data_IF_113372744617
#
_entry.id   IF_113372744617
#
_cell.length_a   1.000
_cell.length_b   1.000
_cell.length_c   1.000
_cell.angle_alpha   90.00
_cell.angle_beta   90.00
_cell.angle_gamma   90.00
#
_symmetry.space_group_name_H-M   'P 1'
#
loop_
_entity.id
_entity.type
_entity.pdbx_description
1 polymer ?
#
# COMPACT_ATOMS: atom_id res chain seq x y z
N UNK A 1 6.01 -13.26 -12.48
CA UNK A 1 4.95 -14.29 -13.22
C UNK A 1 4.82 -15.31 -11.91
N UNK A 2 3.64 -15.70 -11.86
CA UNK A 2 3.64 -16.94 -11.60
C UNK A 2 2.94 -18.05 -12.18
N UNK A 3 2.64 -19.10 -12.52
CA UNK A 3 1.93 -20.40 -13.29
C UNK A 3 1.73 -21.68 -12.98
N UNK A 4 1.00 -22.79 -13.13
CA UNK A 4 1.43 -24.09 -13.10
C UNK A 4 1.40 -24.52 -11.52
N UNK A 5 0.51 -23.58 -10.45
CA UNK A 5 0.44 -23.92 -9.33
C UNK A 5 1.90 -23.24 -8.34
N UNK A 6 2.53 -22.60 -8.73
CA UNK A 6 3.29 -21.61 -7.84
C UNK A 6 2.75 -20.82 -7.43
N UNK A 7 3.00 -20.32 -6.14
CA UNK A 7 2.82 -19.26 -5.25
C UNK A 7 3.83 -18.86 -4.60
N UNK A 8 3.32 -17.65 -3.54
CA UNK A 8 4.39 -17.86 -2.32
C UNK A 8 3.80 -17.05 -1.01
N UNK A 9 4.18 -18.36 -0.63
CA UNK A 9 3.44 -18.43 0.68
C UNK A 9 3.85 -17.04 2.27
N UNK A 10 2.54 -17.47 3.21
CA UNK A 10 2.84 -16.36 4.11
C UNK A 10 3.90 -15.84 4.30
N UNK A 11 4.09 -14.29 4.04
CA UNK A 11 5.48 -14.16 4.95
C UNK A 11 5.11 -12.11 5.08
N UNK A 12 6.11 -11.75 6.04
CA UNK A 12 6.39 -10.16 5.53
C UNK A 12 7.49 -9.78 4.90
N UNK A 13 7.30 -8.52 4.30
CA UNK A 13 8.48 -8.06 3.76
C UNK A 13 9.65 -7.59 4.46
N UNK A 14 10.59 -8.13 3.57
CA UNK A 14 12.43 -7.44 4.22
C UNK A 14 12.05 -5.99 4.44
N UNK A 15 12.38 -5.77 6.01
CA UNK A 15 12.26 -4.48 6.68
C UNK A 15 12.96 -3.21 5.81
N UNK A 16 14.35 -3.56 5.34
CA UNK A 16 15.13 -2.53 4.56
C UNK A 16 15.69 -3.51 2.91
N UNK A 17 16.17 -2.59 2.22
CA UNK A 17 16.70 -2.99 1.06
C UNK A 17 18.06 -2.23 0.55
N UNK A 18 18.73 -2.85 0.44
CA UNK A 18 20.09 -2.30 -0.39
C UNK A 18 19.77 -2.15 -2.14
N UNK A 19 19.59 -0.59 -2.06
CA UNK A 19 19.70 0.02 -3.41
C UNK A 19 20.96 -0.24 -4.50
N UNK A 20 20.85 -1.29 -5.36
CA UNK A 20 22.09 -1.84 -6.42
C UNK A 20 23.16 -0.73 -7.07
N UNK A 21 22.73 0.28 -7.24
CA UNK A 21 23.62 1.29 -7.83
C UNK A 21 24.04 2.39 -7.09
N UNK A 22 23.71 2.64 -5.51
CA UNK A 22 24.12 3.61 -4.85
C UNK A 22 24.70 3.46 -3.28
N UNK A 23 24.62 2.01 -2.97
CA UNK A 23 24.70 1.79 -2.01
C UNK A 23 23.65 2.76 -0.78
N UNK A 24 22.55 2.91 -0.81
CA UNK A 24 21.79 3.28 0.02
C UNK A 24 21.01 2.09 0.34
N UNK A 25 20.22 2.07 1.21
CA UNK A 25 19.03 1.66 2.25
C UNK A 25 18.17 2.40 1.87
N UNK A 26 17.03 1.32 1.48
CA UNK A 26 15.51 1.94 1.53
C UNK A 26 14.78 1.11 2.73
N UNK A 27 14.05 1.80 3.27
CA UNK A 27 13.05 1.40 4.70
C UNK A 27 12.09 0.85 3.71
N UNK A 28 11.35 0.02 3.80
CA UNK A 28 10.49 -0.83 2.86
C UNK A 28 8.77 -0.58 4.16
N UNK A 29 8.64 0.52 3.95
CA UNK A 29 7.27 1.16 4.50
C UNK A 29 5.42 0.10 3.91
N UNK A 30 6.27 0.42 2.87
CA UNK A 30 4.82 0.12 1.85
C UNK A 30 5.17 -0.53 0.65
N UNK A 31 3.76 -2.04 0.66
CA UNK A 31 4.64 -2.67 -0.30
C UNK A 31 3.56 -2.40 -1.37
N UNK A 32 3.57 -2.58 -2.81
CA UNK A 32 3.12 -1.81 -3.69
C UNK A 32 2.62 -3.33 -4.73
N UNK A 33 1.67 -3.87 -5.39
CA UNK A 33 1.53 -4.53 -6.55
C UNK A 33 0.93 -3.96 -7.28
N UNK A 34 1.20 -3.71 -8.60
CA UNK A 34 0.46 -3.79 -10.18
C UNK A 34 0.36 -4.72 -10.24
N UNK A 35 -0.77 -4.98 -11.18
CA UNK A 35 -1.58 -6.05 -11.91
C UNK A 35 -1.07 -5.95 -13.49
N UNK A 36 -0.81 -6.81 -13.90
CA UNK A 36 -0.26 -6.68 -15.26
C UNK A 36 -1.42 -8.03 -16.36
N UNK A 37 -2.34 -8.76 -15.78
CA UNK A 37 -2.38 -9.43 -16.21
C UNK A 37 -4.13 -9.45 -15.32
N UNK A 38 -5.51 -9.99 -16.31
CA UNK A 38 -6.53 -9.30 -16.20
C UNK A 38 -6.80 -10.39 -15.44
N UNK A 39 -8.38 -10.35 -14.62
CA UNK A 39 -8.70 -11.51 -13.44
C UNK A 39 -9.10 -12.45 -14.19
N UNK A 40 -9.29 -12.71 -15.08
CA UNK A 40 -10.55 -13.85 -16.10
C UNK A 40 -9.26 -14.31 -16.63
N UNK A 41 -7.93 -13.90 -17.01
CA UNK A 41 -6.57 -14.85 -17.58
C UNK A 41 -5.90 -15.80 -16.82
N UNK A 42 -6.44 -15.94 -15.56
CA UNK A 42 -6.42 -16.89 -14.80
C UNK A 42 -7.16 -16.78 -13.29
N UNK A 43 -6.67 -18.38 -12.67
CA UNK A 43 -7.48 -18.96 -11.77
C UNK A 43 -6.25 -19.09 -10.46
N UNK A 44 -6.81 -18.38 -9.30
CA UNK A 44 -6.36 -18.43 -8.18
C UNK A 44 -5.16 -17.60 -8.43
N UNK A 45 -4.30 -17.38 -7.82
CA UNK A 45 -3.27 -16.18 -7.59
C UNK A 45 -3.58 -15.27 -6.90
N UNK A 46 -4.90 -15.46 -6.16
CA UNK A 46 -5.39 -13.86 -5.28
C UNK A 46 -4.34 -13.74 -4.24
N UNK A 47 -3.96 -11.98 -4.23
CA UNK A 47 -3.07 -11.63 -3.01
C UNK A 47 -3.73 -11.34 -1.76
N UNK A 48 -3.54 -12.45 -0.75
CA UNK A 48 -4.11 -12.34 0.65
C UNK A 48 -3.55 -11.07 1.76
N UNK A 49 -4.04 -10.47 1.96
CA UNK A 49 -3.18 -9.45 3.43
C UNK A 49 -3.95 -9.71 4.27
N UNK A 50 -3.16 -10.27 5.47
CA UNK A 50 -4.69 -10.15 6.97
C UNK A 50 -4.02 -9.12 7.65
N UNK A 51 -4.79 -8.62 8.14
CA UNK A 51 -4.79 -7.92 9.35
C UNK A 51 -5.45 -8.17 10.47
N UNK A 52 -6.10 -7.11 11.37
CA UNK A 52 -6.50 -7.65 12.66
C UNK A 52 -7.51 -8.01 13.11
N UNK A 53 -8.53 -8.02 11.61
CA UNK A 53 -10.18 -8.15 11.22
C UNK A 53 -10.37 -9.63 10.33
N UNK A 54 -8.94 -9.82 9.75
CA UNK A 54 -9.25 -11.29 8.84
C UNK A 54 -8.50 -11.10 7.61
N UNK A 55 -8.50 -12.12 6.32
CA UNK A 55 -7.69 -11.62 5.13
C UNK A 55 -8.29 -10.94 4.33
N UNK A 56 -7.71 -10.24 3.41
CA UNK A 56 -8.19 -9.63 2.52
C UNK A 56 -8.00 -10.16 1.23
N UNK A 57 -8.60 -10.81 0.44
CA UNK A 57 -8.41 -11.38 -0.94
C UNK A 57 -8.58 -10.23 -2.11
N UNK A 58 -7.33 -10.05 -2.90
CA UNK A 58 -7.31 -8.81 -3.64
C UNK A 58 -6.90 -9.74 -5.26
N UNK A 59 -7.80 -9.31 -6.47
CA UNK A 59 -7.48 -9.67 -7.76
C UNK A 59 -8.09 -8.45 -8.22
N UNK A 60 -7.25 -7.80 -9.26
CA UNK A 60 -7.54 -6.16 -9.50
C UNK A 60 -7.06 -6.32 -11.49
N UNK A 61 -8.17 -6.22 -12.22
CA UNK A 61 -7.67 -5.64 -13.32
C UNK A 61 -6.44 -5.21 -14.09
N UNK A 62 -5.66 -5.38 -15.01
CA UNK A 62 -4.83 -4.90 -15.52
C UNK A 62 -4.36 -3.69 -15.28
N UNK A 63 -3.59 -2.82 -14.82
CA UNK A 63 -2.93 -1.48 -14.93
C UNK A 63 -3.58 -0.72 -13.46
N UNK A 64 -4.37 -1.89 -12.88
CA UNK A 64 -4.71 -1.19 -11.21
C UNK A 64 -3.44 -1.46 -10.27
N UNK A 65 -3.35 -0.69 -9.25
CA UNK A 65 -2.31 -1.37 -8.19
C UNK A 65 -3.14 -0.87 -6.64
N UNK A 66 -2.27 -2.04 -6.13
CA UNK A 66 -2.98 -2.16 -4.15
C UNK A 66 -1.67 -1.44 -3.69
N UNK A 67 -1.79 -0.88 -3.04
CA UNK A 67 -0.80 -0.42 -1.66
C UNK A 67 -1.09 -0.75 -0.17
N UNK A 68 -0.39 -1.41 0.32
CA UNK A 68 -0.59 -1.80 1.85
C UNK A 68 0.81 -2.07 2.81
N UNK A 69 0.85 -2.15 3.90
CA UNK A 69 1.92 -1.92 5.01
C UNK A 69 2.74 -3.10 4.87
N UNK A 70 4.18 -2.93 4.28
CA UNK A 70 5.11 -4.01 4.32
C UNK A 70 5.07 -4.81 5.89
N UNK A 71 4.75 -4.30 6.14
CA UNK A 71 4.53 -5.14 7.97
C UNK A 71 3.11 -6.22 8.02
N UNK A 72 2.42 -5.97 6.78
CA UNK A 72 1.46 -6.86 6.89
C UNK A 72 1.82 -8.37 6.30
N UNK A 73 0.69 -9.50 7.65
CA UNK A 73 1.13 -10.51 6.80
C UNK A 73 0.29 -10.79 5.49
N UNK A 74 1.12 -11.19 4.37
CA UNK A 74 0.31 -11.79 3.07
C UNK A 74 1.14 -12.74 2.01
N UNK A 75 0.32 -13.45 1.50
CA UNK A 75 0.48 -14.08 0.61
C UNK A 75 0.26 -14.18 -0.63
N UNK A 76 0.46 -14.95 -1.78
CA UNK A 76 -0.25 -14.97 -3.47
C UNK A 76 -0.70 -16.54 -2.87
N UNK A 77 -1.73 -17.43 -3.38
CA UNK A 77 -2.35 -17.96 -3.50
C UNK A 77 -1.74 -18.85 -4.86
N UNK A 78 -1.84 -20.27 -4.56
CA UNK A 78 -1.61 -21.20 -6.23
C UNK A 78 -2.37 -20.65 -6.94
N UNK A 79 -1.44 -20.10 -8.13
CA UNK A 79 -1.79 -19.95 -9.61
C UNK A 79 -2.30 -21.46 -10.24
N UNK A 80 -3.98 -21.59 -10.45
CA UNK A 80 -4.11 -22.71 -11.10
C UNK A 80 -4.25 -23.25 -12.42
N UNK A 81 -4.55 -21.84 -12.84
CA UNK A 81 -4.80 -21.63 -14.20
C UNK A 81 -3.97 -20.34 -14.92
N UNK A 82 -3.62 -20.28 -16.14
CA UNK A 82 -3.15 -19.53 -16.95
C UNK A 82 -1.71 -18.84 -15.91
N UNK A 83 -1.46 -17.64 -16.33
CA UNK A 83 -0.59 -16.90 -15.65
C UNK A 83 -0.89 -15.39 -15.18
N UNK A 84 -0.24 -15.45 -13.87
CA UNK A 84 -0.82 -13.99 -13.19
C UNK A 84 0.72 -13.18 -13.16
N UNK A 85 0.84 -12.14 -14.07
CA UNK A 85 1.52 -11.43 -13.99
C UNK A 85 1.52 -9.62 -13.35
N UNK A 86 2.72 -9.50 -13.28
CA UNK A 86 2.53 -8.44 -11.77
C UNK A 86 4.29 -8.00 -11.52
N UNK A 87 3.86 -6.33 -11.41
CA UNK A 87 5.13 -5.89 -10.31
C UNK A 87 5.59 -5.27 -9.55
N UNK A 88 6.10 -5.93 -8.61
CA UNK A 88 6.12 -5.93 -7.15
C UNK A 88 7.17 -4.77 -6.53
N UNK A 89 6.81 -3.92 -6.04
CA UNK A 89 7.94 -2.62 -5.62
C UNK A 89 7.16 -2.22 -4.13
N UNK A 90 8.60 -1.33 -3.31
CA UNK A 90 8.48 -1.32 -2.37
C UNK A 90 8.79 0.67 -2.19
N UNK A 91 8.15 1.13 -1.24
CA UNK A 91 8.34 2.86 -1.21
C UNK A 91 8.68 2.77 0.19
N UNK A 92 9.63 4.15 0.69
CA UNK A 92 9.62 4.44 1.98
C UNK A 92 9.29 5.41 2.23
N UNK A 93 8.20 5.65 2.96
CA UNK A 93 7.25 6.77 3.56
C UNK A 93 7.70 8.00 4.19
N UNK A 94 7.81 8.99 4.12
CA UNK A 94 8.40 10.01 4.53
C UNK A 94 7.72 9.73 6.22
N UNK A 95 6.22 9.63 6.68
CA UNK A 95 5.74 9.03 7.67
C UNK A 95 6.45 7.30 8.42
N UNK A 96 6.92 7.12 9.25
CA UNK A 96 7.44 6.07 9.07
C UNK A 96 6.03 4.95 9.61
N UNK A 97 5.55 5.53 10.65
CA UNK A 97 4.23 4.88 11.18
C UNK A 97 3.00 4.78 10.62
N UNK A 98 2.67 3.58 10.29
CA UNK A 98 1.09 3.02 9.67
C UNK A 98 0.30 3.68 10.50
N UNK A 99 0.02 3.49 11.47
CA UNK A 99 -1.08 4.45 12.42
C UNK A 99 -1.12 6.03 12.08
N UNK A 100 -0.06 6.44 12.17
CA UNK A 100 0.08 7.65 11.70
C UNK A 100 -0.29 8.31 10.18
N UNK A 101 0.14 7.14 9.35
CA UNK A 101 -0.40 7.76 8.26
C UNK A 101 -1.33 7.08 7.93
N UNK A 102 -2.38 6.36 8.71
CA UNK A 102 -3.73 6.62 8.14
C UNK A 102 -4.27 7.32 9.14
N UNK A 103 -3.95 8.04 10.43
CA UNK A 103 -4.30 9.57 10.72
C UNK A 103 -4.19 10.38 9.83
N UNK A 104 -3.21 10.99 9.20
CA UNK A 104 -3.07 11.90 8.30
C UNK A 104 -4.08 11.71 6.91
N UNK A 105 -4.02 10.26 6.37
CA UNK A 105 -5.14 10.40 5.63
C UNK A 105 -6.29 10.70 5.75
N UNK A 106 -6.86 10.07 6.96
CA UNK A 106 -8.12 10.28 7.58
C UNK A 106 -8.40 11.63 7.39
N UNK A 107 -7.58 12.38 8.12
CA UNK A 107 -7.91 14.01 8.65
C UNK A 107 -7.50 14.75 7.35
N UNK A 108 -6.38 14.49 6.42
CA UNK A 108 -6.73 15.02 4.99
C UNK A 108 -8.06 14.74 4.14
N UNK A 109 -7.83 13.38 4.20
CA UNK A 109 -9.61 13.26 3.23
C UNK A 109 -11.13 13.85 4.23
N UNK A 110 -10.95 14.15 5.33
CA UNK A 110 -12.08 14.40 5.69
C UNK A 110 -12.01 16.16 5.62
N UNK A 111 -10.87 16.87 5.59
CA UNK A 111 -10.47 18.33 5.37
C UNK A 111 -11.00 19.03 3.62
N UNK A 112 -10.65 17.62 2.92
CA UNK A 112 -10.94 18.00 1.24
C UNK A 112 -12.63 17.76 0.89
N UNK A 113 -13.15 16.64 1.72
CA UNK A 113 -14.82 16.89 2.06
C UNK A 113 -15.38 18.15 2.83
N UNK A 114 -14.76 18.15 3.54
CA UNK A 114 -15.39 19.92 4.12
C UNK A 114 -15.42 21.00 3.66
N UNK A 115 -13.90 21.34 2.61
CA UNK A 115 -13.94 21.63 1.97
C UNK A 115 -14.28 22.24 0.66
N UNK A 116 -14.78 20.67 0.39
CA UNK A 116 -15.49 20.69 -1.02
C UNK A 116 -17.48 21.15 -0.74
N UNK A 117 -17.88 21.27 0.43
CA UNK A 117 -18.69 22.19 1.01
C UNK A 117 -19.06 22.73 1.48
N UNK A 118 -18.02 23.32 1.96
CA UNK A 118 -17.97 25.02 3.20
C UNK A 118 -16.86 25.92 2.15
N UNK A 119 -16.16 25.15 1.61
CA UNK A 119 -15.37 26.38 0.52
C UNK A 119 -14.19 26.23 2.05
N UNK A 120 -13.50 27.09 1.58
CA UNK A 120 -11.69 27.66 2.76
C UNK A 120 -12.67 28.67 3.64
N UNK A 121 -13.72 28.12 4.56
CA UNK A 121 -13.99 28.56 6.57
C UNK A 121 -13.13 28.51 6.60
N UNK A 122 -13.26 29.53 8.12
CA UNK A 122 -11.82 29.32 9.41
C UNK A 122 -11.65 27.92 10.03
N UNK A 123 -12.68 27.09 9.97
CA UNK A 123 -12.82 25.95 10.41
C UNK A 123 -11.97 24.53 9.57
N UNK A 124 -12.38 24.86 8.69
CA UNK A 124 -11.26 24.08 7.28
C UNK A 124 -9.93 24.13 7.02
N UNK A 125 -9.53 25.94 7.78
CA UNK A 125 -8.30 26.35 7.49
C UNK A 125 -7.39 25.91 8.62
N UNK A 126 -8.14 25.86 9.87
CA UNK A 126 -7.67 25.71 11.20
C UNK A 126 -7.60 23.79 11.23
N UNK A 127 -7.87 23.48 10.56
CA UNK A 127 -7.78 22.04 10.59
C UNK A 127 -6.40 21.02 9.80
N UNK A 128 -6.56 22.39 8.17
CA UNK A 128 -5.36 22.09 6.99
C UNK A 128 -4.10 22.14 8.15
N UNK A 129 -3.99 23.80 8.89
CA UNK A 129 -2.96 24.00 9.76
C UNK A 129 -2.68 22.95 10.50
N UNK A 130 -3.65 22.10 11.25
CA UNK A 130 -3.35 21.21 12.35
C UNK A 130 -2.80 19.79 11.51
N UNK A 131 -3.55 19.53 10.55
CA UNK A 131 -2.61 18.56 9.31
C UNK A 131 -1.13 18.90 8.96
N UNK A 132 -1.05 19.84 8.65
CA UNK A 132 0.41 20.26 8.43
C UNK A 132 1.49 20.14 9.51
N UNK A 133 0.99 20.77 10.62
CA UNK A 133 1.94 20.90 11.76
C UNK A 133 2.10 19.01 12.25
N UNK A 134 0.91 18.21 11.83
CA UNK A 134 1.14 16.82 12.67
C UNK A 134 1.89 16.15 11.07
N UNK A 135 2.57 16.50 9.97
CA UNK A 135 2.83 16.21 9.22
C UNK A 135 4.43 17.00 9.25
N UNK A 136 4.46 17.72 9.95
CA UNK A 136 5.64 18.38 9.95
C UNK A 136 6.38 17.48 11.35
N UNK A 137 5.48 17.24 12.12
CA UNK A 137 6.26 16.28 13.35
C UNK A 137 6.86 15.27 12.76
N UNK A 138 5.97 14.20 12.56
CA UNK A 138 5.81 12.99 11.82
C UNK A 138 6.93 12.55 10.50
N UNK A 139 6.95 13.51 10.01
CA UNK A 139 8.03 13.36 8.37
C UNK A 139 9.78 13.29 8.94
N UNK A 140 10.20 12.00 8.34
CA UNK A 140 11.40 11.93 8.25
C UNK A 140 12.15 11.90 7.13
N UNK A 141 12.60 13.80 6.86
CA UNK A 141 13.36 13.78 5.47
C UNK A 141 15.08 13.51 5.50
#
# INVERSE_FOLDING_TARGET
TYSGGEHYGFHVDGAVRQLPFNQLSLRTDVSSTLFLSEPEEYDGGELEVQDTYGIHEVKLPAGDLILYPSSSLHQVTPVTRGERVCSVFWSQSMVRSDAQRSQLYELDSTIQQLRGKLGDCPEVLTLTGHYHNLLRQWAEV
#
